data_IF_930929839351
#
_entry.id   IF_930929839351
#
_cell.length_a   1.000
_cell.length_b   1.000
_cell.length_c   1.000
_cell.angle_alpha   90.00
_cell.angle_beta   90.00
_cell.angle_gamma   90.00
#
_symmetry.space_group_name_H-M   'P 1'
#
loop_
_entity.id
_entity.type
_entity.pdbx_description
1 polymer ?
#
# COMPACT_ATOMS: atom_id res chain seq x y z
N UNK A 1 19.11 -14.81 1.62
CA UNK A 1 18.06 -13.50 1.60
C UNK A 1 17.02 -13.67 0.73
N UNK A 2 15.69 -14.31 1.29
CA UNK A 2 14.20 -14.72 0.29
C UNK A 2 12.96 -13.91 1.13
N UNK A 3 13.11 -13.45 2.19
CA UNK A 3 12.06 -13.23 2.85
C UNK A 3 11.09 -11.39 2.52
N UNK A 4 11.77 -11.03 1.27
CA UNK A 4 10.89 -9.54 1.46
C UNK A 4 10.54 -9.56 0.32
N UNK A 5 10.73 -10.77 -0.64
CA UNK A 5 10.06 -10.77 -1.93
C UNK A 5 8.35 -10.32 -1.99
N UNK A 6 7.85 -11.21 -0.71
CA UNK A 6 6.42 -10.81 -1.11
C UNK A 6 5.26 -9.60 -0.57
N UNK A 7 6.27 -8.95 0.32
CA UNK A 7 5.56 -7.49 1.38
C UNK A 7 5.19 -6.79 0.29
N UNK A 8 5.80 -6.07 -0.48
CA UNK A 8 5.45 -5.05 -1.36
C UNK A 8 3.97 -5.53 -2.46
N UNK A 9 4.05 -6.73 -2.92
CA UNK A 9 2.43 -7.19 -3.25
C UNK A 9 1.74 -7.72 -2.43
N UNK A 10 1.66 -7.69 -1.08
CA UNK A 10 0.78 -8.02 0.11
C UNK A 10 0.59 -6.59 0.24
N UNK A 11 1.12 -5.35 0.35
CA UNK A 11 0.85 -4.16 0.66
C UNK A 11 0.29 -3.76 -0.14
N UNK A 12 0.19 -3.72 -1.36
CA UNK A 12 -0.61 -3.32 -2.38
C UNK A 12 -1.85 -4.06 -2.82
N UNK A 13 -1.72 -4.97 -2.67
CA UNK A 13 -3.29 -5.42 -2.39
C UNK A 13 -4.42 -5.23 -1.30
N UNK A 14 -3.29 -4.96 0.00
CA UNK A 14 -4.54 -4.72 0.65
C UNK A 14 -4.47 -3.07 0.85
N UNK A 15 -3.97 -2.43 0.26
CA UNK A 15 -4.45 -0.76 0.27
C UNK A 15 -4.98 -0.25 -0.67
N UNK A 16 -5.05 -1.00 -1.67
CA UNK A 16 -5.99 -1.36 -2.64
C UNK A 16 -7.42 -1.16 -2.24
N UNK A 17 -7.79 -2.62 -1.91
CA UNK A 17 -8.87 -2.38 -1.00
C UNK A 17 -9.43 -1.27 -0.15
N UNK A 18 -8.40 -1.24 0.71
CA UNK A 18 -8.53 -0.12 2.09
C UNK A 18 -8.68 1.70 0.94
N UNK A 19 -8.38 1.76 -0.21
CA UNK A 19 -8.91 3.37 -0.60
C UNK A 19 -9.83 2.89 -1.55
N UNK A 20 -10.41 1.51 -1.81
CA UNK A 20 -11.44 1.32 -2.84
C UNK A 20 -13.17 1.72 -2.00
N UNK A 21 -12.61 1.63 -0.28
CA UNK A 21 -13.94 2.27 0.69
C UNK A 21 -13.97 3.40 0.51
N UNK A 22 -13.08 4.19 0.18
CA UNK A 22 -13.03 6.08 0.38
C UNK A 22 -13.50 6.42 -0.89
N UNK A 23 -13.59 5.54 -1.94
CA UNK A 23 -13.76 5.82 -3.84
C UNK A 23 -12.59 6.65 -4.20
N UNK A 24 -11.16 6.31 -3.84
CA UNK A 24 -10.10 6.30 -3.85
C UNK A 24 -9.60 5.34 -5.27
N UNK A 25 -8.71 6.12 -6.03
CA UNK A 25 -8.03 5.29 -6.89
C UNK A 25 -6.52 5.11 -7.11
N UNK A 26 -6.12 4.24 -7.08
CA UNK A 26 -4.42 3.60 -6.67
C UNK A 26 -4.11 3.50 -7.96
N UNK A 27 -3.09 4.38 -8.65
CA UNK A 27 -2.13 4.39 -10.31
C UNK A 27 -0.64 3.94 -10.01
N UNK A 28 -0.21 2.86 -10.09
CA UNK A 28 1.37 3.22 -10.41
C UNK A 28 1.76 3.50 -11.69
N UNK A 29 2.55 4.38 -10.75
CA UNK A 29 3.83 5.46 -12.48
C UNK A 29 4.96 4.82 -12.33
N UNK A 30 5.14 5.04 -13.63
CA UNK A 30 6.60 4.35 -14.27
C UNK A 30 7.59 4.09 -13.56
N UNK A 31 7.79 4.52 -12.97
CA UNK A 31 9.37 4.25 -11.85
C UNK A 31 8.25 3.35 -10.87
N UNK A 32 9.21 2.35 -10.86
CA UNK A 32 8.81 1.25 -9.62
C UNK A 32 8.86 2.12 -8.05
N UNK A 33 7.96 1.94 -7.34
CA UNK A 33 7.85 2.41 -6.06
C UNK A 33 7.01 3.96 -5.76
N UNK A 34 6.79 4.28 -7.12
CA UNK A 34 5.80 5.54 -6.99
C UNK A 34 4.17 5.24 -7.76
N UNK A 35 3.54 6.00 -6.91
CA UNK A 35 2.17 5.68 -6.79
C UNK A 35 1.45 6.98 -6.97
N UNK A 36 0.17 6.64 -7.60
CA UNK A 36 -0.26 8.47 -7.54
C UNK A 36 -1.99 7.77 -6.99
N UNK A 37 -2.35 8.65 -6.06
CA UNK A 37 -3.95 8.35 -5.63
C UNK A 37 -4.72 9.59 -5.55
N UNK A 38 -5.97 9.25 -6.60
CA UNK A 38 -6.96 10.85 -6.86
C UNK A 38 -8.12 9.95 -6.13
N UNK A 39 -8.41 11.12 -5.22
CA UNK A 39 -10.07 11.20 -4.20
C UNK A 39 -10.73 11.46 -5.55
N UNK A 40 -12.16 11.35 -5.06
CA UNK A 40 -13.80 11.42 -5.53
C UNK A 40 -13.68 12.96 -6.01
N UNK A 41 -13.20 14.03 -4.92
CA UNK A 41 -12.79 15.28 -5.42
C UNK A 41 -12.01 16.03 -6.09
N UNK A 42 -11.08 14.66 -6.94
CA UNK A 42 -10.03 14.71 -7.53
C UNK A 42 -8.65 15.46 -7.25
N UNK A 43 -8.66 15.66 -6.07
CA UNK A 43 -7.61 15.51 -5.20
C UNK A 43 -6.28 14.75 -5.88
N UNK A 44 -5.11 14.97 -5.56
CA UNK A 44 -4.07 13.69 -6.22
C UNK A 44 -2.51 13.67 -5.09
N UNK A 45 -2.67 12.33 -4.61
CA UNK A 45 -1.56 12.71 -3.42
C UNK A 45 -0.49 11.17 -4.02
N UNK A 46 0.72 11.86 -4.20
CA UNK A 46 2.02 11.04 -4.51
C UNK A 46 2.24 10.00 -3.88
N UNK A 47 2.10 9.15 -3.61
CA UNK A 47 2.99 8.53 -2.28
C UNK A 47 4.00 7.38 -3.07
N UNK A 48 5.55 7.51 -2.49
CA UNK A 48 6.34 6.77 -3.05
C UNK A 48 7.70 6.25 -1.95
N UNK A 49 8.36 5.32 -2.03
CA UNK A 49 9.38 4.86 -1.34
C UNK A 49 10.63 4.97 -1.73
N UNK A 50 11.66 5.25 -1.23
CA UNK A 50 12.98 4.32 -1.75
C UNK A 50 13.33 3.26 -1.30
N UNK A 51 13.29 3.21 0.63
CA UNK A 51 13.65 1.53 0.85
C UNK A 51 12.16 0.95 1.57
N UNK A 52 11.33 -0.14 1.07
CA UNK A 52 10.06 -0.27 2.00
C UNK A 52 10.55 -1.15 3.47
N UNK A 53 9.64 -0.46 4.62
CA UNK A 53 8.61 -0.11 4.22
C UNK A 53 8.30 1.12 4.86
N UNK A 54 9.14 2.50 4.24
CA UNK A 54 9.64 3.48 4.85
C UNK A 54 8.76 4.37 3.58
N UNK A 55 7.67 4.73 4.02
CA UNK A 55 6.54 5.44 2.44
C UNK A 55 6.77 6.87 3.04
N UNK A 56 6.38 7.32 2.15
CA UNK A 56 6.50 8.96 1.47
C UNK A 56 5.24 9.29 1.23
N UNK A 57 4.08 10.26 1.53
CA UNK A 57 3.24 10.37 1.09
C UNK A 57 2.72 11.92 0.94
N UNK A 58 2.48 12.85 -0.04
CA UNK A 58 2.86 14.15 -0.80
C UNK A 58 1.45 14.56 -1.31
N UNK A 59 0.90 15.64 -0.80
CA UNK A 59 -0.26 16.00 -1.69
C UNK A 59 0.25 17.05 -2.89
N UNK A 60 -0.54 16.47 -4.06
CA UNK A 60 0.34 17.35 -4.95
C UNK A 60 -0.68 18.43 -5.20
N UNK A 61 -0.47 19.82 -5.40
CA UNK A 61 -1.35 21.18 -5.34
C UNK A 61 -1.93 21.37 -6.72
N UNK A 62 -2.53 20.85 -7.11
CA UNK A 62 -3.86 20.98 -8.22
C UNK A 62 -5.22 22.10 -7.90
N UNK A 63 -4.73 22.94 -7.01
CA UNK A 63 -5.53 24.03 -6.87
C UNK A 63 -5.93 24.61 -5.26
N UNK A 64 -6.91 24.35 -4.73
CA UNK A 64 -7.26 25.16 -3.63
C UNK A 64 -7.06 23.86 -2.54
N UNK A 65 -5.98 23.91 -1.59
CA UNK A 65 -6.43 22.37 -0.53
C UNK A 65 -7.35 22.83 0.58
N UNK A 66 -8.32 22.29 0.65
CA UNK A 66 -9.62 22.08 1.23
C UNK A 66 -9.38 21.67 2.69
N UNK A 67 -10.36 21.73 3.60
CA UNK A 67 -10.38 20.78 4.60
C UNK A 67 -10.75 19.21 4.36
N UNK A 68 -11.35 18.95 3.32
CA UNK A 68 -11.63 17.67 2.81
C UNK A 68 -10.40 16.93 2.17
N UNK A 69 -9.67 18.06 1.68
CA UNK A 69 -8.51 17.70 1.17
C UNK A 69 -7.68 17.03 2.30
N UNK A 70 -7.32 17.97 3.64
CA UNK A 70 -6.92 16.81 5.03
C UNK A 70 -7.24 15.89 5.58
N UNK A 71 -8.78 15.85 5.33
CA UNK A 71 -9.18 14.45 5.48
C UNK A 71 -9.52 13.41 4.75
N UNK A 72 -9.50 13.28 3.54
CA UNK A 72 -8.56 12.32 2.69
C UNK A 72 -6.91 12.03 3.08
N UNK A 73 -5.87 13.13 3.54
CA UNK A 73 -4.93 13.01 3.87
C UNK A 73 -5.02 11.75 4.69
N UNK A 74 -5.42 12.56 5.84
CA UNK A 74 -5.41 11.60 7.07
C UNK A 74 -5.80 9.61 6.96
N UNK A 75 -6.76 10.08 6.15
CA UNK A 75 -7.38 8.84 6.11
C UNK A 75 -6.23 7.82 4.87
N UNK A 76 -5.89 8.33 4.13
CA UNK A 76 -4.54 7.44 3.42
C UNK A 76 -3.61 7.16 4.47
N UNK A 77 -3.18 8.26 5.05
CA UNK A 77 -2.24 7.88 6.07
C UNK A 77 -2.46 6.41 7.15
N UNK A 78 -3.42 6.66 7.06
CA UNK A 78 -3.64 5.73 8.45
C UNK A 78 -3.98 4.73 7.77
N UNK A 79 -5.10 4.68 6.37
CA UNK A 79 -4.55 3.08 5.77
C UNK A 79 -3.05 2.69 5.63
N UNK A 80 -2.32 3.39 5.07
CA UNK A 80 -0.92 2.98 4.67
C UNK A 80 -0.33 1.95 6.39
N UNK A 81 -0.29 3.05 7.40
CA UNK A 81 -0.18 2.65 8.79
C UNK A 81 -0.71 1.03 9.04
N UNK A 82 -2.36 1.28 8.27
CA UNK A 82 -2.36 -0.25 8.81
C UNK A 82 -1.88 -1.62 8.15
N UNK A 83 -2.29 -0.68 6.74
CA UNK A 83 -1.58 -2.17 5.69
C UNK A 83 -0.08 -2.45 6.36
N UNK A 84 0.68 -1.29 6.48
CA UNK A 84 2.52 -2.00 6.43
C UNK A 84 2.34 -2.69 8.15
N UNK A 85 1.21 -2.34 9.11
CA UNK A 85 1.44 -3.41 10.20
C UNK A 85 0.42 -5.07 10.39
N UNK A 86 -0.43 -4.76 8.85
CA UNK A 86 -1.08 -6.30 9.04
C UNK A 86 -0.10 -7.04 8.33
N UNK A 87 0.84 -6.55 7.27
CA UNK A 87 1.90 -7.26 6.72
C UNK A 87 3.41 -7.86 7.30
N UNK A 88 3.49 -6.93 8.56
CA UNK A 88 4.47 -7.13 9.47
C UNK A 88 3.83 -8.13 10.44
N UNK A 89 2.69 -7.93 10.98
CA UNK A 89 2.27 -9.29 11.90
C UNK A 89 2.03 -10.63 10.78
N UNK A 90 2.13 -10.97 10.04
CA UNK A 90 2.14 -12.47 9.26
C UNK A 90 3.12 -12.87 9.73
N UNK A 91 3.19 -14.05 11.03
CA UNK A 91 3.87 -14.81 11.08
C UNK A 91 4.33 -15.72 9.84
N UNK A 92 5.91 -15.90 9.89
CA UNK A 92 6.34 -17.00 9.42
C UNK A 92 6.03 -18.00 9.06
N UNK A 93 5.08 -18.39 9.68
CA UNK A 93 4.56 -19.80 9.51
C UNK A 93 3.42 -20.41 8.33
N UNK A 94 3.02 -19.68 7.32
CA UNK A 94 2.74 -19.72 5.98
C UNK A 94 3.58 -20.05 4.69
N UNK A 95 5.15 -19.76 5.51
CA UNK A 95 5.93 -20.44 4.03
C UNK A 95 6.29 -22.45 4.74
N UNK A 96 6.14 -22.10 5.69
CA UNK A 96 6.46 -23.41 6.08
C UNK A 96 5.14 -24.89 5.45
N UNK A 97 3.84 -24.25 5.71
CA UNK A 97 2.54 -25.05 4.90
C UNK A 97 3.14 -25.45 3.28
N UNK A 98 3.40 -24.21 2.71
CA UNK A 98 3.56 -24.48 1.30
C UNK A 98 4.45 -25.33 0.91
N UNK A 99 5.96 -25.50 1.82
CA UNK A 99 7.07 -26.64 1.65
C UNK A 99 6.36 -28.08 1.82
N UNK A 100 5.73 -27.91 2.76
CA UNK A 100 5.17 -29.35 2.97
C UNK A 100 4.73 -30.26 2.21
N UNK A 101 3.93 -29.52 1.55
CA UNK A 101 2.98 -29.85 0.17
C UNK A 101 4.29 -30.87 -0.94
N UNK A 102 5.14 -30.81 -0.58
CA UNK A 102 6.03 -31.00 -1.90
C UNK A 102 6.80 -32.04 -1.96
N UNK A 103 6.47 -32.65 -0.58
CA UNK A 103 7.19 -33.79 0.07
C UNK A 103 6.73 -35.43 -0.04
N UNK A 104 5.32 -35.19 -0.39
CA UNK A 104 4.72 -36.35 -1.13
C UNK A 104 4.60 -36.77 -1.74
N UNK A 105 5.78 -37.05 -3.02
CA UNK A 105 5.97 -38.27 -3.91
C UNK A 105 7.13 -38.93 -3.75
N UNK A 106 6.90 -39.93 -2.84
CA UNK A 106 7.88 -41.16 -2.25
C UNK A 106 6.96 -42.74 -3.14
#
# INVERSE_FOLDING_TARGET
MQATSNRVPDFEKLFREKLQLNNCRLRKKRKENNYEITTPAKDIFLMYWHEFPEINLIYQPIGIRTEQTVVYERAIRSHIKFCLSSIQDRPLNDELQSLSSLQDVG
#
